data_IF_408182282753
#
_entry.id   IF_408182282753
#
_cell.length_a   1.000
_cell.length_b   1.000
_cell.length_c   1.000
_cell.angle_alpha   90.00
_cell.angle_beta   90.00
_cell.angle_gamma   90.00
#
_symmetry.space_group_name_H-M   'P 1'
#
loop_
_entity.id
_entity.type
_entity.pdbx_description
1 polymer ?
#
# COMPACT_ATOMS: atom_id res chain seq x y z
N UNK A 1 -31.48 -18.34 23.06
CA UNK A 1 -30.24 -17.38 22.04
C UNK A 1 -29.11 -17.87 22.67
N UNK A 2 -28.10 -18.25 21.68
CA UNK A 2 -26.44 -18.25 21.72
C UNK A 2 -25.88 -17.26 22.83
N UNK A 3 -25.42 -17.49 23.72
CA UNK A 3 -24.89 -16.52 25.04
C UNK A 3 -23.48 -16.17 24.08
N UNK A 4 -23.54 -14.45 24.72
CA UNK A 4 -22.29 -13.47 23.83
C UNK A 4 -21.33 -14.02 23.85
N UNK A 5 -20.66 -14.96 24.83
CA UNK A 5 -19.44 -15.45 24.96
C UNK A 5 -19.45 -16.34 24.04
N UNK A 6 -20.22 -17.83 23.96
CA UNK A 6 -19.71 -18.73 22.89
C UNK A 6 -19.83 -17.99 21.45
N UNK A 7 -20.25 -16.67 20.66
CA UNK A 7 -20.52 -15.80 19.30
C UNK A 7 -19.08 -15.41 19.69
N UNK A 8 -18.60 -14.80 20.89
CA UNK A 8 -16.98 -14.27 20.42
C UNK A 8 -16.02 -15.13 20.45
N UNK A 9 -16.16 -16.56 20.91
CA UNK A 9 -15.09 -17.69 20.72
C UNK A 9 -15.06 -17.96 19.44
N UNK A 10 -17.04 -18.34 18.83
CA UNK A 10 -16.75 -18.81 17.53
C UNK A 10 -15.89 -17.64 16.51
N UNK A 11 -16.46 -16.49 17.08
CA UNK A 11 -16.10 -15.65 16.08
C UNK A 11 -14.34 -15.53 15.80
N UNK A 12 -13.44 -15.50 16.79
CA UNK A 12 -12.29 -15.84 17.24
C UNK A 12 -11.66 -16.99 16.72
N UNK A 13 -12.06 -18.26 16.73
CA UNK A 13 -11.45 -19.65 15.81
C UNK A 13 -12.09 -19.16 14.44
N UNK A 14 -13.13 -19.10 14.11
CA UNK A 14 -13.49 -18.94 12.53
C UNK A 14 -12.25 -17.62 11.81
N UNK A 15 -12.35 -16.63 12.14
CA UNK A 15 -11.33 -15.70 11.59
C UNK A 15 -9.79 -15.73 12.41
N UNK A 16 -9.30 -16.61 13.43
CA UNK A 16 -8.64 -16.66 13.69
C UNK A 16 -7.97 -15.04 14.12
N UNK A 17 -8.98 -14.56 14.99
CA UNK A 17 -8.49 -13.35 15.73
C UNK A 17 -7.54 -12.80 17.14
N UNK A 18 -7.46 -14.29 17.08
CA UNK A 18 -6.82 -14.55 18.52
C UNK A 18 -5.97 -15.89 18.53
N UNK A 19 -4.75 -15.68 18.67
CA UNK A 19 -3.77 -16.83 18.96
C UNK A 19 -3.38 -17.22 20.89
N UNK A 20 -3.13 -18.61 20.69
CA UNK A 20 -2.52 -18.81 21.54
C UNK A 20 -1.10 -18.07 22.61
N UNK A 21 -1.34 -17.65 23.77
CA UNK A 21 -0.12 -16.73 24.33
C UNK A 21 -0.14 -15.20 24.17
N UNK A 22 -1.23 -14.84 22.42
CA UNK A 22 -1.17 -13.39 22.52
C UNK A 22 -1.26 -12.45 23.58
N UNK A 23 -0.86 -11.18 23.32
CA UNK A 23 -1.47 -10.36 24.55
C UNK A 23 -2.01 -9.46 23.38
N UNK A 24 -3.65 -9.14 24.13
CA UNK A 24 -4.63 -8.19 23.84
C UNK A 24 -5.05 -6.79 24.06
N UNK A 25 -5.15 -5.26 23.53
CA UNK A 25 -5.45 -4.22 23.95
C UNK A 25 -6.14 -4.07 23.50
N UNK A 26 -7.46 -3.65 24.33
CA UNK A 26 -8.84 -3.33 24.69
C UNK A 26 -8.93 -1.97 24.40
N UNK A 27 -9.42 -1.74 23.31
CA UNK A 27 -9.60 -0.31 23.33
C UNK A 27 -11.02 0.31 24.09
N UNK A 28 -11.24 0.85 25.25
CA UNK A 28 -12.08 0.80 26.23
C UNK A 28 -12.27 2.28 26.13
N UNK A 29 -13.50 2.58 25.79
CA UNK A 29 -14.11 4.30 25.56
C UNK A 29 -15.00 4.23 27.12
N UNK A 30 -15.43 3.50 27.83
CA UNK A 30 -15.72 3.43 29.04
C UNK A 30 -17.62 3.08 28.54
N UNK A 31 -17.79 2.96 27.64
CA UNK A 31 -19.00 2.67 26.92
C UNK A 31 -19.62 1.47 26.82
N UNK A 32 -21.18 0.73 26.97
CA UNK A 32 -21.81 -0.34 26.77
C UNK A 32 -20.77 -1.44 26.45
N UNK A 33 -20.65 -1.33 24.62
CA UNK A 33 -20.32 -2.34 24.22
C UNK A 33 -19.05 -2.57 24.47
N UNK A 34 -17.77 -1.44 24.71
CA UNK A 34 -16.56 -1.46 24.77
C UNK A 34 -16.09 -2.30 26.45
N UNK A 35 -16.94 -2.21 27.35
CA UNK A 35 -16.91 -2.65 28.86
C UNK A 35 -17.40 -4.35 28.91
N UNK A 36 -18.23 -4.47 27.54
CA UNK A 36 -18.89 -6.14 27.67
C UNK A 36 -17.62 -6.59 26.92
N UNK A 37 -16.90 -6.25 25.84
CA UNK A 37 -16.02 -6.62 25.19
C UNK A 37 -15.04 -6.96 26.01
N UNK A 38 -14.80 -5.99 26.75
CA UNK A 38 -13.52 -6.26 27.99
C UNK A 38 -13.86 -7.49 28.70
N UNK A 39 -14.86 -7.32 29.49
CA UNK A 39 -15.43 -8.43 30.15
C UNK A 39 -15.82 -9.75 29.41
N UNK A 40 -15.98 -10.42 28.39
CA UNK A 40 -16.13 -11.36 27.79
C UNK A 40 -14.99 -11.75 27.46
N UNK A 41 -13.93 -10.98 27.34
CA UNK A 41 -12.51 -11.32 26.66
C UNK A 41 -11.66 -12.05 27.92
N UNK A 42 -12.20 -11.35 29.22
CA UNK A 42 -11.36 -11.63 30.27
C UNK A 42 -11.80 -13.18 30.70
N UNK A 43 -12.98 -13.06 30.85
CA UNK A 43 -13.81 -14.82 31.42
C UNK A 43 -13.59 -15.44 29.93
N UNK A 44 -13.38 -15.53 28.77
CA UNK A 44 -12.49 -16.51 27.79
C UNK A 44 -11.11 -16.80 27.84
N UNK A 45 -10.47 -15.81 28.22
CA UNK A 45 -8.74 -15.37 28.47
C UNK A 45 -8.10 -16.70 28.79
N UNK A 46 -8.93 -16.98 29.78
CA UNK A 46 -7.94 -18.26 30.64
C UNK A 46 -8.04 -19.87 30.10
N UNK A 47 -9.27 -19.79 29.01
CA UNK A 47 -9.44 -21.09 28.48
C UNK A 47 -8.78 -20.91 27.32
N UNK A 48 -8.91 -19.67 26.28
CA UNK A 48 -7.88 -19.69 24.88
C UNK A 48 -6.23 -19.28 25.47
N UNK A 49 -6.02 -19.11 26.42
CA UNK A 49 -4.62 -18.81 26.55
C UNK A 49 -4.17 -17.80 26.12
N UNK A 50 -4.97 -16.73 26.20
CA UNK A 50 -4.45 -15.22 25.61
C UNK A 50 -4.16 -14.01 27.28
N UNK A 51 -3.73 -13.62 26.78
CA UNK A 51 -3.67 -12.20 28.15
C UNK A 51 -4.35 -10.82 27.41
N UNK A 52 -4.79 -10.08 28.38
CA UNK A 52 -5.38 -8.76 28.00
C UNK A 52 -4.45 -7.60 28.56
N UNK A 53 -4.70 -6.50 28.21
CA UNK A 53 -4.94 -4.95 28.38
C UNK A 53 -5.40 -4.00 27.70
N UNK A 54 -5.31 -2.76 28.32
CA UNK A 54 -6.13 -2.11 27.88
C UNK A 54 -5.94 -0.75 27.37
N UNK A 55 -6.45 0.12 26.63
CA UNK A 55 -5.78 1.45 26.40
C UNK A 55 -7.42 2.44 26.41
N UNK A 56 -7.50 3.85 27.04
CA UNK A 56 -8.40 4.75 27.17
C UNK A 56 -7.79 5.92 26.74
N UNK A 57 -8.38 6.30 25.16
CA UNK A 57 -8.28 7.69 25.10
C UNK A 57 -9.81 8.66 25.15
N UNK A 58 -8.84 10.22 26.37
CA UNK A 58 -9.70 10.56 26.03
C UNK A 58 -9.41 11.84 24.75
N UNK A 59 -10.47 12.38 24.38
CA UNK A 59 -10.86 13.22 23.36
C UNK A 59 -10.26 14.83 23.66
N UNK A 60 -10.63 14.82 24.57
CA UNK A 60 -10.51 16.31 24.92
C UNK A 60 -12.57 17.05 24.76
N UNK A 61 -12.83 16.50 23.99
CA UNK A 61 -13.94 16.89 23.74
C UNK A 61 -15.19 17.41 24.75
N UNK A 62 -15.95 16.62 25.90
CA UNK A 62 -16.91 16.36 26.91
C UNK A 62 -16.19 17.36 28.38
N UNK A 63 -14.80 18.06 27.78
CA UNK A 63 -14.93 18.19 29.12
C UNK A 63 -14.77 17.67 30.29
N UNK A 64 -15.85 18.11 31.50
CA UNK A 64 -16.12 17.46 32.62
C UNK A 64 -16.73 15.87 32.57
N UNK A 65 -17.11 15.48 31.41
CA UNK A 65 -17.65 14.40 31.30
C UNK A 65 -16.60 12.87 30.83
N UNK A 66 -15.61 13.74 29.91
CA UNK A 66 -14.61 12.70 29.44
C UNK A 66 -13.67 12.32 30.24
N UNK A 67 -13.50 13.16 31.71
CA UNK A 67 -12.64 13.23 32.66
C UNK A 67 -13.36 12.18 33.86
N UNK A 68 -14.58 12.01 33.89
CA UNK A 68 -14.66 10.91 34.67
C UNK A 68 -15.16 9.75 33.77
N UNK A 69 -15.31 9.65 32.43
CA UNK A 69 -15.48 8.37 31.87
C UNK A 69 -14.04 8.04 32.03
N UNK A 70 -12.74 8.94 32.16
CA UNK A 70 -11.45 8.26 32.45
C UNK A 70 -10.96 7.79 33.53
N UNK A 71 -11.57 8.56 34.48
CA UNK A 71 -11.74 7.68 36.13
C UNK A 71 -12.26 6.50 36.08
N UNK A 72 -13.68 6.48 35.54
CA UNK A 72 -14.53 5.42 35.91
C UNK A 72 -13.88 3.99 34.88
N UNK A 73 -13.51 4.16 33.54
CA UNK A 73 -12.22 3.19 33.28
C UNK A 73 -10.77 2.69 34.23
N UNK A 74 -10.23 3.63 34.49
CA UNK A 74 -9.40 3.22 35.67
C UNK A 74 -9.11 2.52 36.88
N UNK A 75 -10.53 3.06 37.47
CA UNK A 75 -10.98 2.22 38.71
C UNK A 75 -11.92 1.36 37.88
N UNK A 76 -12.51 0.79 37.05
CA UNK A 76 -12.65 -0.41 36.30
C UNK A 76 -11.18 -1.62 35.85
N UNK A 77 -10.68 -0.72 35.36
CA UNK A 77 -9.27 -2.06 35.15
C UNK A 77 -8.73 -1.96 36.93
N UNK A 78 -8.53 -0.88 37.22
CA UNK A 78 -7.54 -1.45 38.63
C UNK A 78 -8.72 -2.57 39.47
N UNK A 79 -10.07 -2.70 39.59
CA UNK A 79 -10.68 -3.37 40.29
C UNK A 79 -10.50 -4.90 39.43
N UNK A 80 -10.50 -5.27 38.03
CA UNK A 80 -10.28 -6.32 37.08
C UNK A 80 -8.83 -6.90 37.19
N UNK A 81 -7.94 -6.15 37.77
CA UNK A 81 -6.42 -6.60 37.86
C UNK A 81 -5.67 -6.25 36.23
N UNK A 82 -6.45 -5.41 34.78
CA UNK A 82 -5.75 -5.08 33.95
C UNK A 82 -4.84 -4.29 33.31
N UNK A 83 -3.68 -4.69 32.76
CA UNK A 83 -2.69 -2.73 32.81
C UNK A 83 -4.00 -1.80 31.76
N UNK A 84 -3.41 -0.70 32.05
CA UNK A 84 -4.10 0.36 31.68
C UNK A 84 -3.48 1.33 31.17
N UNK A 85 -3.20 1.73 29.87
CA UNK A 85 -2.56 2.98 29.30
C UNK A 85 -4.08 3.88 29.23
N UNK A 86 -3.55 5.33 29.45
CA UNK A 86 -4.74 6.11 29.26
C UNK A 86 -3.94 7.53 28.61
N UNK A 87 -4.39 7.79 27.85
CA UNK A 87 -3.84 9.78 27.05
C UNK A 87 -5.00 10.38 26.97
N UNK A 88 -4.92 11.89 27.21
CA UNK A 88 -5.78 12.97 26.55
C UNK A 88 -5.21 13.60 25.63
N UNK A 89 -5.77 14.07 24.48
CA UNK A 89 -5.49 15.03 23.43
C UNK A 89 -6.99 15.80 23.41
N UNK A 90 -6.44 17.18 22.65
CA UNK A 90 -7.07 18.43 22.04
C UNK A 90 -7.53 17.84 20.99
N UNK A 91 -8.48 17.18 20.82
CA UNK A 91 -9.25 16.73 19.18
C UNK A 91 -9.56 17.55 18.68
N UNK A 92 -10.48 19.04 19.68
CA UNK A 92 -10.79 20.07 18.64
C UNK A 92 -9.41 20.84 18.01
N UNK A 93 -8.53 21.03 19.09
CA UNK A 93 -7.40 21.90 18.50
C UNK A 93 -6.96 20.99 16.73
N UNK A 94 -6.74 19.46 16.94
CA UNK A 94 -5.89 19.08 16.04
C UNK A 94 -6.93 18.77 14.91
N UNK A 95 -8.23 18.68 14.99
CA UNK A 95 -8.55 18.98 14.04
C UNK A 95 -8.73 20.65 12.81
N UNK A 96 -8.68 21.19 13.98
CA UNK A 96 -8.82 22.72 12.67
C UNK A 96 -7.49 22.97 12.93
N UNK A 97 -6.49 22.67 13.63
CA UNK A 97 -4.84 22.43 12.69
C UNK A 97 -4.77 21.88 11.30
N UNK A 98 -5.41 20.72 11.36
CA UNK A 98 -5.13 20.02 10.56
C UNK A 98 -6.27 19.94 9.03
N UNK A 99 -7.32 20.95 9.28
CA UNK A 99 -8.31 21.13 8.53
C UNK A 99 -9.12 20.10 8.45
N UNK A 100 -9.23 19.17 8.97
CA UNK A 100 -10.35 17.65 9.27
C UNK A 100 -11.12 17.94 9.98
N UNK A 101 -12.35 16.86 9.58
CA UNK A 101 -13.34 16.91 10.33
C UNK A 101 -13.30 16.57 12.07
N UNK A 102 -14.06 16.43 12.83
CA UNK A 102 -13.82 16.67 14.46
C UNK A 102 -13.70 14.48 14.63
N UNK A 103 -14.78 14.03 13.65
CA UNK A 103 -14.59 12.29 13.45
C UNK A 103 -13.71 11.88 12.70
N UNK A 104 -12.79 12.34 11.40
CA UNK A 104 -11.36 11.97 11.18
C UNK A 104 -10.62 12.49 12.09
N UNK A 105 -10.30 13.61 12.71
CA UNK A 105 -9.64 13.68 13.26
C UNK A 105 -9.11 12.76 14.81
N UNK A 106 -10.41 12.34 15.40
CA UNK A 106 -10.81 11.74 16.88
C UNK A 106 -10.81 10.12 16.14
N UNK A 107 -10.57 9.76 15.21
CA UNK A 107 -10.68 8.53 14.58
C UNK A 107 -8.99 7.83 14.36
N UNK A 108 -8.32 8.71 13.56
CA UNK A 108 -7.01 9.26 13.26
C UNK A 108 -6.17 8.78 14.48
N UNK A 109 -6.22 9.43 15.44
CA UNK A 109 -5.52 9.71 16.64
C UNK A 109 -5.53 8.48 17.34
N UNK A 110 -7.03 8.26 17.95
CA UNK A 110 -6.95 7.16 18.38
C UNK A 110 -6.66 5.58 17.85
N UNK A 111 -6.58 5.67 16.57
CA UNK A 111 -6.08 4.55 16.04
C UNK A 111 -4.23 4.55 15.98
N UNK A 112 -3.28 6.14 15.98
CA UNK A 112 -2.05 6.17 16.22
C UNK A 112 -1.99 5.77 17.78
N UNK A 113 -2.89 6.49 18.56
CA UNK A 113 -2.60 6.01 20.14
C UNK A 113 -2.92 4.41 20.44
N UNK A 114 -3.65 3.93 19.91
CA UNK A 114 -3.86 2.71 20.11
C UNK A 114 -2.57 1.77 19.90
N UNK A 115 -1.86 1.94 18.72
CA UNK A 115 -0.85 1.14 18.39
C UNK A 115 0.33 1.53 19.24
N UNK A 116 0.67 3.11 19.51
CA UNK A 116 1.35 3.57 20.74
C UNK A 116 1.33 2.43 21.91
N UNK A 117 0.00 2.11 22.24
CA UNK A 117 -0.06 1.69 23.59
C UNK A 117 -0.03 0.33 23.45
N UNK A 118 -0.42 -0.44 22.13
CA UNK A 118 -0.04 -1.91 22.10
C UNK A 118 1.54 -2.26 21.96
N UNK A 119 2.53 -1.47 21.29
CA UNK A 119 3.82 -1.24 21.55
C UNK A 119 4.15 -1.16 22.78
N UNK A 120 4.04 -0.49 23.55
CA UNK A 120 3.97 -0.13 25.51
C UNK A 120 4.20 -1.15 26.13
N UNK A 121 2.61 -1.74 25.91
CA UNK A 121 2.26 -2.93 26.68
C UNK A 121 2.76 -4.22 25.98
N UNK A 122 3.35 -4.29 25.12
CA UNK A 122 3.42 -5.53 24.25
C UNK A 122 2.56 -6.53 23.92
N UNK A 123 1.85 -5.82 23.36
CA UNK A 123 0.42 -6.36 22.68
C UNK A 123 0.38 -6.50 21.13
N UNK A 124 0.17 -8.02 21.34
CA UNK A 124 -0.12 -8.16 19.61
C UNK A 124 -1.41 -8.10 18.52
N UNK A 125 -2.31 -7.73 19.30
CA UNK A 125 -3.85 -7.37 18.70
C UNK A 125 -4.43 -6.09 19.90
N UNK A 126 -4.99 -5.38 18.71
CA UNK A 126 -5.70 -4.39 18.97
C UNK A 126 -7.81 -4.78 18.78
N UNK A 127 -8.13 -5.14 20.18
CA UNK A 127 -9.93 -5.72 20.04
C UNK A 127 -10.22 -3.96 20.31
N UNK A 128 -11.26 -3.77 19.11
CA UNK A 128 -12.40 -2.91 18.48
C UNK A 128 -13.65 -2.81 19.17
N UNK A 129 -14.56 -2.88 19.63
CA UNK A 129 -15.99 -2.69 20.23
C UNK A 129 -16.93 -2.72 19.20
N UNK A 130 -16.41 -2.59 18.04
CA UNK A 130 -17.00 -2.69 16.96
C UNK A 130 -18.78 -3.80 16.60
N UNK A 131 -19.62 -3.61 16.52
CA UNK A 131 -21.12 -4.61 16.58
C UNK A 131 -21.30 -4.87 15.43
N UNK A 132 -22.51 -5.82 15.39
CA UNK A 132 -23.39 -6.49 13.88
C UNK A 132 -23.68 -5.19 13.36
N UNK A 133 -24.58 -3.85 14.17
CA UNK A 133 -25.44 -2.91 14.14
C UNK A 133 -24.46 -1.42 13.29
N UNK A 134 -23.01 -1.73 13.82
CA UNK A 134 -21.81 -0.89 12.88
C UNK A 134 -21.64 -1.14 11.74
N UNK A 135 -21.97 -2.83 11.40
CA UNK A 135 -21.53 -3.23 9.97
C UNK A 135 -22.70 -3.21 9.36
N UNK A 136 -23.83 -2.97 10.21
CA UNK A 136 -25.00 -2.71 9.08
C UNK A 136 -24.61 -1.08 8.80
N UNK A 137 -24.76 0.17 9.84
CA UNK A 137 -24.15 0.88 9.30
C UNK A 137 -23.44 1.42 8.52
N UNK A 138 -22.24 0.62 8.08
CA UNK A 138 -21.33 0.60 7.56
C UNK A 138 -21.89 0.64 6.11
N UNK A 139 -22.31 -0.74 6.21
CA UNK A 139 -22.72 -1.60 4.92
C UNK A 139 -23.69 -0.68 4.13
N UNK A 140 -24.82 0.13 5.03
CA UNK A 140 -25.57 1.25 4.26
C UNK A 140 -24.96 2.12 3.61
N UNK A 141 -23.81 2.99 4.48
CA UNK A 141 -23.45 4.36 4.00
C UNK A 141 -22.31 3.88 2.89
N UNK A 142 -21.92 2.86 2.09
CA UNK A 142 -20.89 2.40 1.30
C UNK A 142 -21.94 2.46 0.14
N UNK A 143 -23.23 1.67 0.46
CA UNK A 143 -24.34 1.68 -0.42
C UNK A 143 -24.91 3.00 -0.96
N UNK A 144 -25.25 3.67 -0.18
CA UNK A 144 -25.99 5.05 -0.48
C UNK A 144 -24.46 5.81 -1.11
N UNK A 145 -23.55 5.85 -1.10
CA UNK A 145 -22.25 6.53 -1.76
C UNK A 145 -21.96 5.56 -2.63
N UNK A 146 -22.83 4.91 -3.42
CA UNK A 146 -21.91 4.02 -4.88
C UNK A 146 -20.82 3.34 -4.53
N UNK A 147 -20.81 3.01 -3.32
CA UNK A 147 -19.62 1.63 -3.62
C UNK A 147 -19.38 0.48 -4.01
N UNK A 148 -18.32 0.10 -4.64
CA UNK A 148 -18.69 -0.87 -5.29
C UNK A 148 -18.45 -2.18 -4.20
N UNK A 149 -18.01 -3.58 -4.37
CA UNK A 149 -18.45 -4.48 -3.80
C UNK A 149 -17.12 -4.83 -2.53
N UNK A 150 -16.08 -4.05 -2.25
CA UNK A 150 -15.35 -3.80 -1.53
C UNK A 150 -16.44 -3.03 0.18
N UNK A 151 -16.88 -2.05 -0.84
CA UNK A 151 -17.81 -1.39 0.48
C UNK A 151 -18.29 -2.42 1.11
N UNK A 152 -19.64 -3.00 0.66
CA UNK A 152 -20.80 -4.15 0.41
C UNK A 152 -19.93 -5.18 1.71
N UNK A 153 -19.31 -5.16 1.77
CA UNK A 153 -18.51 -6.41 2.46
C UNK A 153 -18.57 -6.00 3.94
N UNK A 154 -18.65 -4.56 3.97
CA UNK A 154 -18.44 -3.66 5.21
C UNK A 154 -17.15 -3.85 6.41
N UNK A 155 -17.18 -3.89 7.46
CA UNK A 155 -15.71 -4.09 8.47
C UNK A 155 -15.52 -5.52 7.95
N UNK A 156 -14.31 -5.28 8.36
CA UNK A 156 -13.14 -6.81 8.26
C UNK A 156 -13.23 -7.12 9.53
N UNK A 157 -13.30 -8.59 10.05
CA UNK A 157 -13.10 -9.24 11.14
C UNK A 157 -11.64 -8.70 11.93
N UNK A 158 -10.32 -8.75 10.70
CA UNK A 158 -9.16 -8.31 11.35
C UNK A 158 -9.03 -7.46 10.22
N UNK A 159 -7.74 -6.38 10.69
CA UNK A 159 -7.30 -5.58 9.88
C UNK A 159 -6.07 -5.34 9.74
N UNK A 160 -4.71 -5.92 9.74
CA UNK A 160 -3.53 -5.72 10.42
C UNK A 160 -3.62 -6.24 11.77
N UNK A 161 -3.41 -5.65 12.91
CA UNK A 161 -3.72 -5.37 14.40
C UNK A 161 -4.46 -5.72 14.32
N UNK A 162 -5.84 -5.08 13.81
CA UNK A 162 -6.79 -4.45 14.83
C UNK A 162 -7.81 -5.84 14.51
N UNK A 163 -8.91 -6.21 15.59
CA UNK A 163 -9.64 -7.59 15.51
C UNK A 163 -10.78 -6.84 16.11
N UNK A 164 -12.43 -7.21 15.45
CA UNK A 164 -13.29 -6.84 15.67
C UNK A 164 -13.93 -8.55 16.36
N UNK A 165 -14.06 -8.68 17.83
CA UNK A 165 -14.94 -10.10 18.15
C UNK A 165 -16.06 -9.49 18.53
N UNK A 166 -16.40 -8.60 18.78
CA UNK A 166 -18.22 -8.50 18.67
C UNK A 166 -18.98 -8.30 17.11
N UNK A 167 -18.40 -8.24 16.15
CA UNK A 167 -18.45 -8.35 15.04
C UNK A 167 -20.28 -8.73 14.55
N UNK A 168 -20.19 -9.67 15.17
CA UNK A 168 -21.78 -11.21 14.89
C UNK A 168 -22.34 -10.77 16.01
N UNK A 169 -22.13 -9.63 16.87
CA UNK A 169 -23.27 -9.55 18.24
C UNK A 169 -24.05 -8.17 17.77
N UNK A 170 -25.56 -8.13 18.06
CA UNK A 170 -26.42 -7.36 18.10
C UNK A 170 -26.23 -6.17 19.57
N UNK A 171 -26.42 -5.01 19.31
CA UNK A 171 -26.14 -4.22 20.43
C UNK A 171 -27.68 -4.44 21.49
N UNK A 172 -28.24 -5.20 21.10
CA UNK A 172 -29.02 -5.71 22.44
C UNK A 172 -29.12 -6.76 23.35
N UNK A 173 -28.08 -7.65 22.45
CA UNK A 173 -27.17 -8.51 23.17
C UNK A 173 -26.38 -7.91 24.05
N UNK A 174 -25.36 -7.25 23.50
CA UNK A 174 -24.21 -6.58 24.52
C UNK A 174 -25.13 -5.88 25.56
N UNK A 175 -26.34 -5.21 25.24
CA UNK A 175 -26.94 -4.54 26.38
C UNK A 175 -27.56 -5.38 27.76
N UNK A 176 -28.11 -6.89 26.87
CA UNK A 176 -28.56 -7.73 27.89
C UNK A 176 -27.55 -8.25 28.60
N UNK A 177 -26.50 -8.65 27.81
CA UNK A 177 -25.24 -9.17 28.50
C UNK A 177 -24.73 -8.42 29.77
N UNK A 178 -24.30 -7.17 29.69
CA UNK A 178 -23.99 -6.07 30.28
C UNK A 178 -24.84 -5.87 31.58
N UNK A 179 -26.21 -6.00 31.43
CA UNK A 179 -27.37 -6.23 32.81
C UNK A 179 -27.38 -7.49 33.00
N UNK A 180 -27.28 -8.72 32.20
CA UNK A 180 -26.96 -9.80 33.07
C UNK A 180 -25.91 -10.00 33.78
N UNK A 181 -24.84 -9.30 33.79
CA UNK A 181 -23.77 -9.32 34.71
C UNK A 181 -23.45 -8.47 35.11
N UNK A 182 -24.76 -7.62 35.56
CA UNK A 182 -24.30 -6.07 36.46
C UNK A 182 -23.18 -5.05 35.94
N UNK A 183 -22.75 -5.10 34.60
CA UNK A 183 -21.68 -4.14 34.30
C UNK A 183 -22.25 -2.69 34.27
N UNK A 184 -21.00 -2.14 35.13
CA UNK A 184 -21.18 -0.46 35.33
C UNK A 184 -20.80 -0.05 33.73
N UNK A 185 -21.42 1.10 33.37
CA UNK A 185 -20.87 1.88 32.24
C UNK A 185 -21.42 3.18 31.99
N UNK A 186 -20.82 3.90 31.60
CA UNK A 186 -21.02 5.79 30.73
C UNK A 186 -21.59 5.46 29.80
N UNK A 187 -22.72 6.73 30.32
CA UNK A 187 -23.80 6.79 28.52
C UNK A 187 -23.27 8.28 27.97
N UNK A 188 -22.66 8.08 26.96
CA UNK A 188 -22.55 8.83 26.06
C UNK A 188 -23.74 9.47 25.40
N UNK A 189 -23.95 11.01 25.35
CA UNK A 189 -24.82 11.99 25.42
C UNK A 189 -24.79 12.22 23.83
N UNK A 190 -23.64 12.16 23.13
CA UNK A 190 -23.45 12.27 21.86
C UNK A 190 -24.01 11.47 20.78
N UNK A 191 -24.42 10.33 21.16
CA UNK A 191 -24.86 9.15 20.19
C UNK A 191 -26.45 9.63 19.59
N UNK A 192 -27.12 10.51 20.14
CA UNK A 192 -28.43 10.65 19.81
C UNK A 192 -28.24 12.18 18.86
N UNK A 193 -27.40 12.89 18.67
CA UNK A 193 -27.22 14.04 17.55
C UNK A 193 -27.17 13.55 16.20
N UNK A 194 -28.17 13.97 15.56
CA UNK A 194 -28.85 13.35 13.83
C UNK A 194 -28.27 14.16 13.19
N UNK A 195 -26.90 14.73 13.02
CA UNK A 195 -26.29 15.92 12.28
C UNK A 195 -25.20 15.27 10.88
N UNK A 196 -24.67 14.00 11.40
CA UNK A 196 -24.07 13.07 11.06
C UNK A 196 -25.11 11.90 9.99
N UNK A 197 -24.48 11.72 9.12
CA UNK A 197 -25.15 10.31 7.66
C UNK A 197 -25.43 9.49 8.32
N UNK A 198 -24.24 9.12 9.66
CA UNK A 198 -24.30 7.79 10.21
C UNK A 198 -25.55 7.73 11.28
N UNK A 199 -25.45 8.96 11.91
CA UNK A 199 -26.77 8.70 12.82
C UNK A 199 -27.84 8.96 12.09
N UNK A 200 -28.81 9.62 10.86
CA UNK A 200 -29.79 9.15 10.51
C UNK A 200 -29.51 7.61 9.67
N UNK A 201 -28.99 6.74 9.68
CA UNK A 201 -28.63 5.41 8.88
C UNK A 201 -29.37 4.79 10.41
N UNK A 202 -28.37 4.98 11.46
CA UNK A 202 -28.78 4.53 13.16
C UNK A 202 -30.24 4.53 13.73
N UNK A 203 -30.63 6.13 13.29
CA UNK A 203 -31.84 6.46 14.08
C UNK A 203 -33.29 6.21 13.35
N UNK A 204 -33.02 6.82 11.74
CA UNK A 204 -34.36 6.47 11.06
C UNK A 204 -33.75 5.91 9.85
N UNK A 205 -33.35 5.27 9.38
CA UNK A 205 -33.24 4.52 8.15
C UNK A 205 -33.80 3.23 8.73
N UNK A 206 -32.58 2.53 9.04
CA UNK A 206 -32.12 1.20 9.96
C UNK A 206 -34.09 0.65 10.39
N UNK A 207 -34.25 1.58 12.01
CA UNK A 207 -35.37 1.20 12.47
C UNK A 207 -36.47 1.18 11.68
N UNK A 208 -36.55 2.62 10.29
CA UNK A 208 -37.64 2.11 9.78
C UNK A 208 -37.51 0.61 8.88
N UNK A 209 -36.69 0.06 8.13
CA UNK A 209 -36.74 -0.96 7.28
C UNK A 209 -37.07 -2.09 8.18
N UNK A 210 -36.86 -2.14 9.32
CA UNK A 210 -37.11 -3.32 10.59
C UNK A 210 -38.75 -3.32 10.81
N UNK A 211 -38.91 -2.31 11.13
CA UNK A 211 -40.78 -1.77 11.68
C UNK A 211 -41.47 -1.80 10.26
N UNK A 212 -41.00 -1.72 9.04
CA UNK A 212 -42.11 -1.78 8.63
C UNK A 212 -41.89 -2.52 6.79
N UNK A 213 -40.33 -2.78 6.34
CA UNK A 213 -40.26 -4.27 5.72
C UNK A 213 -39.68 -5.07 6.09
N UNK A 214 -38.73 -5.57 6.84
CA UNK A 214 -37.39 -5.89 7.24
C UNK A 214 -37.09 -6.45 8.47
N UNK A 215 -37.86 -7.47 9.69
CA UNK A 215 -37.18 -7.34 10.69
C UNK A 215 -36.16 -8.14 11.21
N UNK A 216 -35.77 -8.91 10.28
CA UNK A 216 -33.90 -9.24 10.25
C UNK A 216 -33.26 -8.12 9.00
N UNK A 217 -33.87 -7.53 8.76
CA UNK A 217 -32.89 -6.37 8.08
C UNK A 217 -31.11 -6.60 8.47
N UNK A 218 -31.13 -6.13 9.67
CA UNK A 218 -29.48 -6.03 10.13
C UNK A 218 -28.92 -7.51 9.62
N UNK A 219 -29.41 -8.71 10.44
CA UNK A 219 -29.03 -9.94 9.96
C UNK A 219 -28.58 -9.83 8.60
N UNK A 220 -30.06 -9.72 8.09
CA UNK A 220 -29.32 -10.23 6.09
C UNK A 220 -28.59 -9.14 5.70
N UNK A 221 -28.17 -7.93 5.86
CA UNK A 221 -27.60 -7.01 5.73
C UNK A 221 -25.79 -7.74 5.58
N UNK A 222 -26.04 -8.49 7.04
CA UNK A 222 -24.60 -8.79 7.43
C UNK A 222 -24.15 -9.74 6.76
N UNK A 223 -24.99 -10.48 6.65
CA UNK A 223 -24.88 -12.01 5.47
C UNK A 223 -24.64 -11.74 4.54
N UNK A 224 -25.14 -10.71 3.94
CA UNK A 224 -24.73 -10.74 2.11
C UNK A 224 -23.60 -10.05 2.99
N UNK A 225 -22.95 -9.04 3.24
CA UNK A 225 -21.55 -9.11 3.21
C UNK A 225 -20.45 -10.29 3.56
N UNK A 226 -20.81 -10.58 4.37
CA UNK A 226 -20.03 -12.02 4.66
C UNK A 226 -20.04 -13.22 3.36
N UNK A 227 -21.06 -12.85 2.37
CA UNK A 227 -21.22 -14.19 1.19
C UNK A 227 -20.12 -12.84 0.59
N UNK A 228 -20.36 -11.95 -0.12
CA UNK A 228 -19.71 -11.10 -0.88
C UNK A 228 -18.54 -10.72 -0.38
N UNK A 229 -17.67 -11.16 0.97
CA UNK A 229 -16.04 -11.28 1.68
C UNK A 229 -15.68 -12.83 1.11
N UNK A 230 -16.50 -13.94 0.98
CA UNK A 230 -16.15 -15.25 0.47
C UNK A 230 -16.25 -15.05 -0.88
N UNK A 231 -16.68 -14.69 -1.80
CA UNK A 231 -16.43 -14.39 -3.27
C UNK A 231 -15.43 -13.75 -3.86
N UNK A 232 -15.58 -12.55 -3.07
CA UNK A 232 -14.13 -11.53 -3.13
C UNK A 232 -12.61 -11.63 -3.02
N UNK A 233 -12.85 -12.79 -1.62
CA UNK A 233 -11.23 -13.20 -1.29
C UNK A 233 -11.06 -14.55 -2.52
N UNK A 234 -11.96 -15.55 -2.90
CA UNK A 234 -11.98 -15.97 -3.70
C UNK A 234 -10.82 -15.88 -5.01
N UNK A 235 -12.26 -14.65 -5.37
CA UNK A 235 -11.58 -13.74 -6.86
C UNK A 235 -10.54 -13.21 -6.71
N UNK A 236 -9.97 -12.58 -6.00
CA UNK A 236 -8.91 -12.15 -5.28
C UNK A 236 -8.15 -12.98 -5.32
N UNK A 237 -7.56 -14.20 -4.46
CA UNK A 237 -7.10 -15.43 -4.85
C UNK A 237 -6.92 -15.77 -6.12
N UNK A 238 -7.58 -16.20 -7.28
CA UNK A 238 -7.21 -16.61 -8.79
C UNK A 238 -6.78 -15.60 -9.20
N UNK A 239 -7.23 -13.81 -8.55
CA UNK A 239 -6.01 -12.75 -9.59
C UNK A 239 -4.45 -13.15 -9.17
N UNK A 240 -4.36 -13.36 -7.91
CA UNK A 240 -2.85 -12.88 -7.61
C UNK A 240 -2.31 -13.93 -7.80
N UNK A 241 -2.62 -15.53 -8.16
CA UNK A 241 -2.63 -16.53 -9.04
C UNK A 241 -2.05 -16.39 -10.13
N UNK A 242 -3.16 -15.77 -10.92
CA UNK A 242 -2.86 -15.52 -12.51
C UNK A 242 -1.83 -14.28 -12.47
N UNK A 243 -1.75 -13.31 -11.60
CA UNK A 243 -0.61 -12.04 -11.71
C UNK A 243 0.98 -12.94 -12.01
N UNK A 244 0.77 -13.74 -10.72
CA UNK A 244 2.08 -14.97 -10.13
C UNK A 244 2.65 -15.34 -11.61
N UNK A 245 2.14 -16.18 -12.33
CA UNK A 245 2.06 -16.45 -13.32
C UNK A 245 2.53 -15.72 -14.63
N UNK A 246 1.74 -14.48 -14.40
CA UNK A 246 2.23 -13.59 -16.00
C UNK A 246 3.46 -12.71 -15.22
N UNK A 247 4.01 -13.07 -14.51
CA UNK A 247 5.34 -12.37 -14.03
C UNK A 247 6.42 -12.28 -14.90
N UNK A 248 7.22 -11.64 -14.83
CA UNK A 248 8.56 -11.34 -16.20
C UNK A 248 9.41 -11.03 -15.19
N UNK A 249 10.56 -10.99 -15.93
CA UNK A 249 11.85 -10.16 -15.21
C UNK A 249 11.65 -8.43 -15.50
N UNK A 250 10.61 -8.13 -16.43
CA UNK A 250 10.64 -6.54 -16.48
C UNK A 250 9.67 -5.87 -15.93
N UNK A 251 8.16 -7.20 -15.73
CA UNK A 251 7.22 -6.45 -15.05
C UNK A 251 5.82 -7.91 -15.53
N UNK A 252 4.72 -7.27 -16.31
CA UNK A 252 3.76 -8.62 -16.36
C UNK A 252 3.53 -8.75 -17.92
N UNK A 253 3.34 -10.09 -18.13
CA UNK A 253 3.23 -10.68 -19.59
C UNK A 253 1.76 -10.36 -20.10
N UNK A 254 2.06 -9.02 -20.66
CA UNK A 254 0.68 -8.53 -21.22
C UNK A 254 -0.32 -9.35 -21.92
N UNK A 255 -0.34 -10.55 -22.58
CA UNK A 255 -1.11 -11.55 -23.25
C UNK A 255 -1.73 -12.47 -22.60
N UNK A 256 -0.70 -12.66 -21.37
CA UNK A 256 -1.57 -13.33 -20.44
C UNK A 256 -2.67 -12.53 -19.73
N UNK A 257 -2.27 -11.70 -19.07
CA UNK A 257 -3.03 -10.68 -18.47
C UNK A 257 -4.31 -9.68 -19.28
N UNK A 258 -4.31 -9.75 -20.79
CA UNK A 258 -5.51 -9.40 -21.67
C UNK A 258 -6.64 -10.71 -21.83
N UNK A 259 -5.62 -11.79 -21.83
CA UNK A 259 -6.66 -13.36 -21.81
C UNK A 259 -7.54 -13.33 -20.90
N UNK A 260 -7.53 -12.71 -19.38
CA UNK A 260 -8.32 -12.76 -18.01
C UNK A 260 -9.60 -12.65 -18.79
N UNK A 261 -10.25 -13.61 -17.81
CA UNK A 261 -11.85 -12.43 -17.90
C UNK A 261 -11.93 -11.27 -16.94
N UNK A 262 -13.04 -10.51 -17.37
CA UNK A 262 -12.55 -9.13 -16.98
C UNK A 262 -12.42 -9.15 -15.19
N UNK A 263 -13.71 -9.58 -14.84
CA UNK A 263 -13.49 -9.95 -13.05
C UNK A 263 -11.88 -10.24 -12.64
N UNK A 264 -11.19 -10.79 -13.01
CA UNK A 264 -9.71 -11.75 -12.52
C UNK A 264 -8.82 -10.82 -13.04
N UNK A 265 -9.12 -10.06 -14.45
CA UNK A 265 -7.89 -8.78 -15.20
C UNK A 265 -7.93 -7.56 -14.02
N UNK A 266 -9.41 -6.85 -14.30
CA UNK A 266 -9.05 -5.49 -13.06
C UNK A 266 -8.72 -5.94 -11.97
N UNK A 267 -9.09 -6.94 -11.24
CA UNK A 267 -8.11 -7.41 -10.10
C UNK A 267 -6.99 -7.48 -10.10
N UNK A 268 -6.46 -8.40 -10.91
CA UNK A 268 -4.69 -8.60 -11.18
C UNK A 268 -3.70 -7.60 -11.52
N UNK A 269 -4.74 -6.53 -12.63
CA UNK A 269 -4.29 -5.27 -12.36
C UNK A 269 -4.00 -4.19 -11.42
N UNK A 270 -5.56 -4.23 -10.62
CA UNK A 270 -5.50 -3.35 -9.13
C UNK A 270 -4.28 -4.01 -8.18
N UNK A 271 -4.28 -5.13 -8.03
CA UNK A 271 -3.47 -6.50 -7.13
C UNK A 271 -1.50 -5.36 -7.63
N UNK A 272 -1.45 -5.66 -9.23
CA UNK A 272 0.18 -4.66 -9.37
C UNK A 272 0.55 -3.70 -9.48
N UNK A 273 -1.05 -3.07 -9.65
CA UNK A 273 -0.72 -1.18 -9.07
C UNK A 273 -0.57 -0.85 -7.49
N UNK A 274 -1.26 -1.60 -6.29
CA UNK A 274 -0.87 -1.52 -5.23
C UNK A 274 0.73 -1.93 -4.60
N UNK A 275 0.82 -3.35 -5.37
CA UNK A 275 2.54 -3.85 -5.11
C UNK A 275 3.53 -2.81 -5.62
N UNK A 276 3.21 -2.20 -6.86
CA UNK A 276 4.20 -0.96 -6.94
C UNK A 276 4.15 0.16 -5.93
N UNK A 277 3.45 0.45 -5.52
CA UNK A 277 3.17 1.27 -4.14
C UNK A 277 2.40 2.70 -4.29
N UNK A 278 1.57 2.43 -5.14
CA UNK A 278 0.07 2.86 -4.90
C UNK A 278 -0.85 2.82 -3.83
N UNK A 279 -0.95 3.67 -3.04
CA UNK A 279 -1.70 4.05 -1.57
C UNK A 279 -2.91 3.89 -1.48
N UNK A 280 -2.91 5.72 -2.32
CA UNK A 280 -4.38 5.75 -2.24
C UNK A 280 -4.95 6.73 -3.49
N UNK A 281 -6.61 6.57 -3.63
CA UNK A 281 -6.86 7.06 -5.25
C UNK A 281 -6.84 6.74 -6.25
N UNK A 282 -6.61 5.09 -6.84
CA UNK A 282 -6.48 5.11 -7.54
C UNK A 282 -8.33 4.32 -7.82
N UNK A 283 -8.85 5.18 -8.91
CA UNK A 283 -10.14 4.83 -9.12
C UNK A 283 -10.43 3.83 -10.09
N UNK A 284 -11.39 3.42 -10.30
CA UNK A 284 -11.48 2.54 -11.30
C UNK A 284 -11.56 2.83 -12.84
N UNK A 285 -11.50 4.39 -13.55
CA UNK A 285 -11.19 4.66 -14.65
C UNK A 285 -9.59 4.38 -15.07
N UNK A 286 -8.97 4.49 -13.69
CA UNK A 286 -7.24 4.17 -13.70
C UNK A 286 -7.05 2.93 -14.14
N UNK A 287 -8.05 1.89 -13.41
CA UNK A 287 -8.05 0.37 -13.91
C UNK A 287 -8.35 0.48 -15.21
N UNK A 288 -9.63 0.59 -16.02
CA UNK A 288 -9.84 0.95 -17.01
C UNK A 288 -9.08 0.83 -17.96
N UNK A 289 -7.74 2.28 -17.76
CA UNK A 289 -7.08 2.87 -18.69
C UNK A 289 -6.18 1.89 -18.63
N UNK A 290 -5.19 1.12 -17.90
CA UNK A 290 -4.11 0.37 -17.79
C UNK A 290 -4.98 -0.88 -18.25
N UNK A 291 -5.99 -1.72 -18.45
CA UNK A 291 -6.64 -2.56 -19.55
C UNK A 291 -6.65 -2.31 -20.66
N UNK A 292 -7.04 -0.92 -21.25
CA UNK A 292 -6.71 -0.88 -22.55
C UNK A 292 -5.33 -0.99 -23.03
N UNK A 293 -4.26 -0.74 -22.36
CA UNK A 293 -3.33 -0.48 -22.97
C UNK A 293 -2.50 -2.05 -22.85
N UNK A 294 -2.90 -2.84 -22.50
CA UNK A 294 -2.35 -4.28 -22.56
C UNK A 294 -2.66 -4.87 -23.85
N UNK A 295 -3.41 -4.09 -24.67
CA UNK A 295 -3.51 -4.02 -26.63
C UNK A 295 -2.79 -2.81 -27.32
N UNK A 296 -2.15 -2.19 -26.66
CA UNK A 296 -1.81 -0.74 -26.98
C UNK A 296 -0.27 -1.31 -27.41
N UNK A 297 0.24 -0.01 -28.58
CA UNK A 297 1.65 -0.20 -28.86
C UNK A 297 2.83 -0.14 -27.55
N UNK A 298 3.81 -0.65 -27.76
CA UNK A 298 5.07 -0.45 -27.24
C UNK A 298 4.92 1.06 -27.26
N UNK A 299 5.58 1.69 -25.65
CA UNK A 299 5.85 2.57 -25.51
C UNK A 299 4.33 3.47 -24.95
N UNK A 300 3.16 3.09 -25.02
CA UNK A 300 2.16 3.42 -24.41
C UNK A 300 2.57 3.35 -22.81
N UNK A 301 2.02 4.99 -22.44
CA UNK A 301 2.51 4.81 -20.58
C UNK A 301 0.85 5.82 -20.02
N UNK A 302 0.43 5.40 -19.14
CA UNK A 302 -0.29 6.04 -18.29
C UNK A 302 0.07 6.12 -16.55
N UNK A 303 -0.10 7.56 -16.75
CA UNK A 303 0.08 8.05 -14.98
C UNK A 303 -0.68 7.42 -14.23
N UNK A 304 -1.04 7.17 -12.79
CA UNK A 304 -1.60 6.60 -12.03
C UNK A 304 -1.69 7.62 -10.43
N UNK A 305 -1.99 7.83 -9.64
CA UNK A 305 -1.31 8.39 -8.23
C UNK A 305 -0.40 7.76 -7.68
N UNK A 306 0.41 8.04 -7.62
CA UNK A 306 1.79 7.80 -6.96
C UNK A 306 2.78 7.08 -7.52
N UNK A 307 2.10 6.37 -9.22
CA UNK A 307 3.24 5.43 -9.93
C UNK A 307 2.50 5.91 -11.12
N UNK A 308 3.45 5.30 -12.42
CA UNK A 308 2.78 5.13 -14.12
C UNK A 308 2.72 3.48 -13.92
N UNK A 309 2.61 3.38 -15.28
CA UNK A 309 2.27 1.92 -16.07
C UNK A 309 2.65 2.33 -17.40
N UNK A 310 3.27 1.67 -18.03
CA UNK A 310 3.83 1.96 -19.29
C UNK A 310 4.05 0.62 -19.81
N UNK A 311 4.47 0.33 -21.28
CA UNK A 311 4.27 -1.00 -22.47
C UNK A 311 5.73 -1.11 -22.73
N UNK A 312 6.27 -2.11 -22.25
CA UNK A 312 7.59 -2.64 -22.66
C UNK A 312 7.51 -3.58 -23.42
N UNK A 313 7.76 -3.77 -24.74
CA UNK A 313 7.32 -4.79 -25.39
C UNK A 313 6.48 -6.00 -25.36
N UNK A 314 6.84 -7.31 -24.98
CA UNK A 314 5.34 -8.15 -24.25
C UNK A 314 5.04 -7.71 -22.93
N UNK A 315 5.40 -7.00 -22.48
CA UNK A 315 5.32 -7.15 -20.32
C UNK A 315 4.52 -5.67 -20.27
N UNK A 316 3.74 -5.10 -19.50
CA UNK A 316 3.02 -4.22 -19.00
C UNK A 316 3.78 -3.92 -17.39
N UNK A 317 4.58 -2.97 -17.15
CA UNK A 317 5.03 -2.47 -16.16
C UNK A 317 4.94 -1.52 -15.41
N UNK A 318 5.08 -1.62 -13.96
CA UNK A 318 4.54 -0.71 -13.34
C UNK A 318 5.29 0.00 -11.92
N UNK A 319 5.71 1.25 -11.24
CA UNK A 319 6.86 1.90 -10.89
C UNK A 319 6.64 3.21 -10.64
N UNK A 320 7.62 4.00 -9.76
CA UNK A 320 7.86 4.98 -9.39
C UNK A 320 8.56 5.69 -10.95
N UNK A 321 8.09 6.17 -12.34
CA UNK A 321 9.14 6.76 -13.54
C UNK A 321 10.25 7.41 -12.96
N UNK A 322 11.43 7.02 -12.38
CA UNK A 322 12.81 7.97 -12.18
C UNK A 322 12.41 8.79 -13.79
N UNK A 323 11.97 9.77 -13.69
CA UNK A 323 12.52 10.99 -14.85
C UNK A 323 14.14 11.00 -14.57
N UNK A 324 14.74 10.17 -16.04
CA UNK A 324 15.84 10.26 -16.31
C UNK A 324 16.71 11.62 -16.30
N UNK A 325 17.22 12.09 -15.06
CA UNK A 325 17.61 13.28 -15.41
C UNK A 325 18.97 13.24 -16.21
N UNK A 326 18.09 14.68 -17.45
CA UNK A 326 19.15 15.28 -17.86
C UNK A 326 20.49 15.02 -17.58
N UNK A 327 21.53 14.43 -18.20
CA UNK A 327 22.79 14.16 -17.97
C UNK A 327 23.32 15.16 -19.05
N UNK A 328 24.31 16.06 -18.58
CA UNK A 328 24.88 16.73 -19.85
C UNK A 328 26.34 17.60 -19.04
N UNK A 329 27.46 16.57 -18.76
CA UNK A 329 28.82 16.95 -18.17
C UNK A 329 29.81 16.75 -18.90
N UNK A 330 31.08 17.69 -18.43
CA UNK A 330 32.15 17.68 -19.71
C UNK A 330 32.65 16.17 -19.06
N UNK A 331 33.46 15.17 -19.64
CA UNK A 331 33.66 14.34 -19.93
C UNK A 331 35.40 13.90 -19.28
N UNK A 332 36.04 13.72 -18.01
CA UNK A 332 37.24 13.85 -17.59
C UNK A 332 37.72 12.90 -18.10
N UNK A 333 39.34 12.92 -18.76
CA UNK A 333 39.88 11.89 -19.49
C UNK A 333 40.35 11.35 -18.49
N UNK A 334 41.23 11.48 -17.39
CA UNK A 334 41.86 11.51 -16.72
C UNK A 334 40.89 11.35 -14.94
N UNK A 335 40.49 10.28 -14.63
CA UNK A 335 39.99 10.00 -13.32
C UNK A 335 38.38 10.11 -13.52
N UNK A 336 37.63 10.58 -12.20
CA UNK A 336 36.22 10.23 -12.35
C UNK A 336 35.56 11.63 -12.93
N UNK A 337 34.07 11.77 -13.71
CA UNK A 337 33.42 12.00 -14.30
C UNK A 337 32.10 11.48 -13.80
N UNK A 338 31.44 12.29 -11.72
CA UNK A 338 30.06 12.45 -11.84
C UNK A 338 29.04 13.42 -11.90
N UNK A 339 27.85 12.32 -12.13
CA UNK A 339 26.60 12.93 -12.47
C UNK A 339 24.93 12.19 -11.57
N UNK A 340 24.32 12.66 -11.91
CA UNK A 340 23.05 12.35 -10.85
C UNK A 340 23.20 10.97 -11.07
N UNK A 341 23.09 10.04 -10.05
CA UNK A 341 22.88 8.22 -10.87
C UNK A 341 24.06 7.87 -10.63
N UNK A 342 25.16 8.66 -10.90
CA UNK A 342 26.43 7.57 -10.63
C UNK A 342 27.97 8.36 -11.98
N UNK A 343 28.89 7.81 -12.11
CA UNK A 343 29.96 8.10 -12.14
C UNK A 343 30.75 7.11 -13.41
N UNK A 344 31.62 7.91 -14.27
CA UNK A 344 32.56 7.11 -15.48
C UNK A 344 33.65 7.66 -14.92
N UNK A 345 34.50 6.74 -14.75
CA UNK A 345 36.15 6.37 -14.00
C UNK A 345 36.68 6.12 -15.50
N UNK A 346 38.09 7.29 -15.51
CA UNK A 346 38.84 6.86 -16.40
C UNK A 346 39.83 6.72 -16.27
N UNK A 347 40.88 5.68 -16.71
CA UNK A 347 42.37 5.86 -16.59
C UNK A 347 43.13 5.28 -17.43
N UNK A 348 44.26 5.51 -17.52
CA UNK A 348 45.53 4.87 -18.70
C UNK A 348 46.17 3.57 -18.34
N UNK A 349 45.71 2.64 -19.04
CA UNK A 349 46.34 1.62 -18.49
C UNK A 349 47.47 0.76 -19.44
N UNK A 350 48.36 -0.38 -19.19
CA UNK A 350 49.65 -0.61 -19.66
C UNK A 350 48.90 -2.13 -19.90
N UNK A 351 48.24 -2.24 -21.57
CA UNK A 351 48.23 -3.82 -22.05
C UNK A 351 47.05 -4.05 -20.64
N UNK A 352 46.26 -5.65 -21.48
CA UNK A 352 45.72 -6.38 -21.35
C UNK A 352 44.09 -6.04 -21.11
N UNK A 353 43.09 -6.22 -21.96
CA UNK A 353 41.91 -6.01 -22.61
C UNK A 353 40.66 -7.29 -21.84
N UNK A 354 40.22 -6.67 -20.65
CA UNK A 354 39.46 -7.70 -20.55
C UNK A 354 37.42 -7.39 -20.82
N UNK A 355 37.16 -7.65 -21.48
CA UNK A 355 35.77 -7.71 -21.80
C UNK A 355 34.62 -7.84 -20.69
N UNK A 356 34.26 -6.73 -20.44
CA UNK A 356 32.80 -6.45 -19.37
C UNK A 356 32.32 -5.50 -20.32
N UNK A 357 30.87 -5.76 -19.95
CA UNK A 357 30.15 -4.60 -20.06
C UNK A 357 29.79 -3.17 -19.80
N UNK A 358 29.79 -3.03 -18.64
CA UNK A 358 30.41 -1.59 -18.46
C UNK A 358 31.95 -1.33 -18.03
N UNK A 359 32.68 -1.92 -19.31
CA UNK A 359 34.18 -1.16 -19.45
C UNK A 359 34.16 -1.23 -20.44
N UNK A 360 35.16 0.02 -20.60
CA UNK A 360 35.23 0.20 -22.10
C UNK A 360 37.07 0.59 -22.37
N UNK A 361 37.63 -0.25 -23.56
CA UNK A 361 39.30 0.12 -23.67
C UNK A 361 39.12 0.98 -25.12
N UNK A 362 39.41 1.85 -24.63
CA UNK A 362 39.26 3.28 -25.95
C UNK A 362 40.88 3.71 -26.25
N UNK A 363 41.29 3.81 -27.44
CA UNK A 363 42.28 4.60 -28.16
C UNK A 363 42.43 5.91 -27.80
N UNK A 364 43.13 6.00 -26.87
CA UNK A 364 43.41 7.36 -26.39
C UNK A 364 43.82 8.06 -27.52
N UNK A 365 44.28 8.07 -28.64
CA UNK A 365 45.07 8.91 -29.61
C UNK A 365 43.36 9.28 -30.65
N UNK A 366 42.60 8.23 -30.67
CA UNK A 366 41.52 8.62 -31.60
C UNK A 366 40.59 8.97 -30.54
N UNK A 367 40.57 9.62 -29.97
CA UNK A 367 39.36 10.56 -28.81
C UNK A 367 39.47 12.23 -29.56
N UNK A 368 38.49 12.77 -29.94
CA UNK A 368 38.81 14.22 -30.14
C UNK A 368 38.19 14.73 -28.90
N UNK A 369 38.51 16.12 -29.08
CA UNK A 369 37.98 17.08 -27.89
C UNK A 369 36.62 17.64 -27.74
N UNK A 370 36.54 17.30 -26.34
CA UNK A 370 35.13 18.10 -26.41
C UNK A 370 33.93 17.03 -26.04
N UNK A 371 34.83 15.84 -25.20
CA UNK A 371 33.86 14.56 -24.89
C UNK A 371 32.70 15.25 -23.60
N UNK A 372 32.07 14.18 -23.74
CA UNK A 372 30.53 14.68 -22.85
C UNK A 372 29.67 13.52 -22.16
N UNK A 373 29.59 13.24 -20.89
CA UNK A 373 28.52 12.39 -20.42
C UNK A 373 27.08 12.75 -20.79
N UNK A 374 26.25 12.12 -21.20
CA UNK A 374 24.93 13.09 -21.62
C UNK A 374 24.35 11.64 -21.81
N UNK A 375 22.68 12.12 -21.93
CA UNK A 375 21.67 11.28 -22.01
C UNK A 375 21.59 11.67 -24.07
N UNK A 376 21.16 10.73 -24.26
CA UNK A 376 20.79 10.93 -25.85
C UNK A 376 19.82 11.94 -26.36
N UNK A 377 20.01 12.27 -27.60
CA UNK A 377 19.46 13.34 -28.07
C UNK A 377 18.75 13.24 -29.54
N UNK A 378 17.70 13.98 -30.30
CA UNK A 378 17.17 12.86 -31.60
C UNK A 378 18.83 13.75 -32.61
N UNK A 379 18.80 12.66 -33.16
CA UNK A 379 19.89 12.47 -34.22
C UNK A 379 21.11 12.49 -34.08
N UNK A 380 21.49 11.88 -32.50
CA UNK A 380 22.63 11.00 -32.37
C UNK A 380 22.96 9.70 -33.12
N UNK A 381 24.13 9.07 -33.38
CA UNK A 381 24.54 8.28 -34.09
C UNK A 381 25.85 7.26 -32.97
N UNK A 382 25.67 5.85 -33.49
CA UNK A 382 26.57 5.12 -33.14
C UNK A 382 26.73 4.08 -34.45
N UNK A 383 28.36 3.77 -34.45
CA UNK A 383 28.87 3.18 -35.02
C UNK A 383 29.31 1.95 -33.95
N UNK A 384 28.61 0.58 -34.10
CA UNK A 384 29.39 -0.74 -33.42
C UNK A 384 29.91 -1.26 -34.14
N UNK A 385 31.50 -1.39 -33.45
CA UNK A 385 32.28 -2.18 -33.88
C UNK A 385 32.07 -4.18 -34.70
N UNK A 386 32.46 -3.55 -36.33
CA UNK A 386 31.77 -4.74 -36.99
C UNK A 386 30.83 -4.68 -37.29
N UNK A 387 29.91 -3.04 -37.68
CA UNK A 387 28.44 -2.88 -38.18
C UNK A 387 28.93 -2.45 -39.31
N UNK A 388 30.03 -2.37 -40.58
CA UNK A 388 30.07 -1.53 -41.98
C UNK A 388 29.55 0.03 -41.90
N UNK A 389 29.00 0.38 -40.39
CA UNK A 389 28.66 1.79 -40.89
C UNK A 389 27.37 2.53 -39.84
N UNK A 390 27.91 3.83 -39.48
CA UNK A 390 27.09 3.86 -38.56
C UNK A 390 25.66 3.95 -38.51
N UNK A 391 24.49 3.85 -37.71
CA UNK A 391 22.98 4.02 -37.89
C UNK A 391 22.96 5.09 -36.43
N UNK A 392 21.41 5.38 -36.78
CA UNK A 392 20.81 6.52 -35.50
C UNK A 392 21.02 5.75 -34.30
N UNK A 393 21.43 6.54 -33.28
CA UNK A 393 21.16 5.83 -31.84
C UNK A 393 19.77 5.25 -31.65
N UNK A 394 18.91 5.94 -31.37
CA UNK A 394 17.58 5.55 -31.69
C UNK A 394 16.85 3.98 -32.32
N UNK A 395 17.70 3.76 -33.54
CA UNK A 395 17.05 2.47 -34.25
C UNK A 395 18.39 1.93 -33.44
N UNK A 396 19.58 1.75 -32.98
CA UNK A 396 20.01 0.66 -32.38
C UNK A 396 19.43 0.27 -31.36
N UNK A 397 19.09 0.98 -30.62
CA UNK A 397 18.00 0.72 -29.32
C UNK A 397 16.87 0.15 -29.53
N UNK A 398 16.27 0.04 -30.56
CA UNK A 398 15.47 -0.26 -30.69
C UNK A 398 15.67 -1.93 -31.74
N UNK A 399 16.56 -2.12 -32.54
CA UNK A 399 17.38 -3.41 -32.70
C UNK A 399 18.03 -4.20 -31.80
N UNK A 400 18.05 -3.34 -31.08
CA UNK A 400 18.64 -4.35 -29.37
C UNK A 400 17.28 -4.66 -28.80
N UNK A 401 15.99 -4.24 -28.89
CA UNK A 401 15.36 -4.25 -27.88
C UNK A 401 15.22 -3.59 -26.46
N UNK A 402 16.11 -2.15 -26.55
CA UNK A 402 16.42 -1.79 -25.21
C UNK A 402 14.80 -1.14 -24.76
N UNK A 403 14.35 -1.31 -23.52
CA UNK A 403 13.61 -0.81 -22.61
C UNK A 403 13.29 0.99 -23.02
N UNK A 404 12.44 2.03 -23.31
CA UNK A 404 12.17 2.71 -23.57
C UNK A 404 12.93 3.74 -22.36
N UNK A 405 12.73 3.49 -21.53
CA UNK A 405 13.07 3.83 -19.77
C UNK A 405 14.60 3.95 -19.75
N UNK A 406 15.03 2.58 -20.15
CA UNK A 406 16.54 2.96 -20.16
C UNK A 406 17.38 3.55 -21.51
N UNK A 407 16.89 3.97 -22.18
CA UNK A 407 17.28 4.75 -23.49
C UNK A 407 17.83 5.75 -23.65
N UNK A 408 17.60 6.48 -22.09
CA UNK A 408 17.71 7.68 -21.54
C UNK A 408 19.29 7.48 -20.30
N UNK A 409 19.67 6.79 -20.55
CA UNK A 409 20.86 6.25 -19.81
C UNK A 409 22.32 7.32 -20.44
N UNK A 410 23.04 7.57 -19.16
CA UNK A 410 24.58 8.11 -19.54
C UNK A 410 25.66 7.79 -20.24
N UNK A 411 25.66 8.58 -21.42
CA UNK A 411 26.53 7.68 -22.30
C UNK A 411 27.94 8.47 -23.07
N UNK A 412 29.04 7.63 -23.48
CA UNK A 412 30.18 9.00 -23.82
C UNK A 412 30.50 9.78 -25.28
N UNK A 413 29.98 10.86 -25.49
CA UNK A 413 29.84 11.60 -26.71
C UNK A 413 31.00 12.31 -27.08
N UNK A 414 31.37 12.14 -28.56
CA UNK A 414 31.60 13.49 -28.86
C UNK A 414 30.63 14.09 -30.34
N UNK A 415 30.43 15.22 -29.55
CA UNK A 415 29.41 15.71 -30.64
C UNK A 415 28.01 15.08 -30.69
N UNK A 416 27.51 14.39 -32.05
CA UNK A 416 26.62 13.40 -32.10
C UNK A 416 26.81 12.50 -32.02
N UNK A 417 28.02 11.70 -32.33
CA UNK A 417 28.64 10.47 -32.33
C UNK A 417 28.60 10.06 -30.83
N UNK A 418 28.06 8.88 -30.25
CA UNK A 418 28.13 8.25 -29.51
C UNK A 418 30.00 7.02 -29.55
N UNK A 419 30.42 7.16 -28.18
CA UNK A 419 31.38 6.27 -28.31
C UNK A 419 31.41 5.51 -27.09
N UNK A 420 30.97 5.18 -26.25
CA UNK A 420 30.70 4.43 -25.13
C UNK A 420 29.15 4.27 -24.89
N UNK A 421 28.65 3.00 -25.01
CA UNK A 421 27.14 3.31 -24.35
C UNK A 421 27.19 1.59 -23.51
N UNK A 422 27.42 1.86 -22.02
CA UNK A 422 27.01 1.17 -21.03
C UNK A 422 26.37 0.33 -21.02
N UNK A 423 26.89 -1.62 -21.02
CA UNK A 423 25.95 -2.43 -20.71
C UNK A 423 25.98 -3.18 -22.56
N UNK A 424 26.08 -2.38 -23.46
CA UNK A 424 26.03 -2.13 -25.20
C UNK A 424 27.34 -2.13 -26.37
N UNK A 425 28.17 -1.38 -25.26
CA UNK A 425 29.68 -1.61 -26.06
C UNK A 425 30.33 -0.39 -26.58
N UNK A 426 31.46 -0.01 -27.52
CA UNK A 426 31.99 0.67 -28.04
C UNK A 426 31.86 1.13 -29.42
N UNK A 427 31.93 2.26 -29.23
CA UNK A 427 32.43 2.48 -31.38
C UNK A 427 33.39 2.35 -32.09
N UNK A 428 33.00 1.67 -33.23
CA UNK A 428 34.38 1.88 -33.92
C UNK A 428 35.40 2.59 -34.23
N UNK A 429 34.72 3.79 -34.52
CA UNK A 429 35.84 5.44 -34.35
C UNK A 429 37.02 5.21 -33.05
N UNK A 430 36.36 4.41 -32.30
CA UNK A 430 37.29 4.49 -30.91
C UNK A 430 38.16 3.13 -30.61
N UNK A 431 38.25 2.51 -31.18
CA UNK A 431 38.32 0.90 -30.83
C UNK A 431 39.83 0.57 -30.71
N UNK A 432 40.46 0.31 -29.98
CA UNK A 432 41.61 -0.41 -30.05
C UNK A 432 42.00 -0.84 -31.19
N UNK A 433 43.17 -1.37 -31.65
CA UNK A 433 44.17 -1.42 -32.84
C UNK A 433 44.99 -2.08 -32.19
N UNK A 434 46.03 -2.99 -33.04
CA UNK A 434 47.44 -3.69 -32.68
C UNK A 434 48.26 -2.55 -32.51
N UNK A 435 48.33 -1.38 -32.88
CA UNK A 435 49.34 -0.27 -33.10
C UNK A 435 48.57 0.96 -32.18
N UNK A 436 47.85 0.52 -31.52
CA UNK A 436 47.42 1.45 -30.22
C UNK A 436 48.56 1.53 -29.26
N UNK A 437 49.18 2.91 -29.63
CA UNK A 437 49.90 3.14 -28.22
C UNK A 437 49.35 3.37 -26.62
N UNK A 438 48.37 4.16 -26.55
CA UNK A 438 47.94 4.82 -25.82
C UNK A 438 46.41 4.20 -25.33
N UNK A 439 46.02 3.05 -24.26
CA UNK A 439 44.91 2.71 -23.93
C UNK A 439 44.52 3.80 -22.87
N UNK A 440 42.92 3.83 -23.27
CA UNK A 440 42.25 4.41 -21.86
C UNK A 440 41.24 3.46 -21.57
N UNK A 441 41.17 3.17 -20.15
CA UNK A 441 40.03 1.96 -19.63
C UNK A 441 39.01 3.24 -18.79
N UNK A 442 37.43 2.91 -19.22
CA UNK A 442 36.90 3.60 -18.83
C UNK A 442 35.86 3.28 -18.84
N UNK A 443 35.03 2.98 -16.74
CA UNK A 443 34.35 2.50 -16.25
C UNK A 443 33.39 3.46 -16.03
N UNK A 444 31.78 2.48 -16.34
CA UNK A 444 30.81 2.83 -15.77
C UNK A 444 30.00 2.41 -14.27
N UNK A 445 30.13 3.38 -13.14
CA UNK A 445 29.57 2.65 -12.16
C UNK A 445 28.09 3.36 -11.74
N UNK A 446 27.18 2.58 -11.84
CA UNK A 446 25.75 3.27 -11.53
C UNK A 446 25.68 3.45 -9.91
N UNK A 447 25.06 4.47 -9.49
CA UNK A 447 24.60 4.52 -7.59
C UNK A 447 23.72 3.81 -7.47
N UNK A 448 23.23 3.77 -6.90
CA UNK A 448 21.80 3.22 -5.91
C UNK A 448 20.68 4.34 -5.46
#
# INVERSE_FOLDING_TARGET
MEKLESKVKSAIDKYGLINKNERVLVGLSGGADSVALLHVLLKIAPEMGFELCAAHLNHGIRGAEAHRDQCFVQELCKGLGVPLVCEELDIPGIARAEGKTLEQAAREKRYEFFHRAAKELGADKIAVAHHMDDQAESIMLHLIRGSGLKGLMGMEPAYGNIIRPLLWARRREIEEYAADNGLSYCNDSTNLERDASRNRIRLDLIPYIQDNLNPCFVEGLCSMGELLRQDEEYLDGLARDALREARTQEGYDRARLAALPLPLKSRAIRIAVFEAGATADVERRHIERIMDMLTAKTGAHADIPHISAWVSYGSICFGIRQNANEVDVPFNIEGETRFAGGFFFAEAVEGGIIKNNTVAYIDRDKLPAGLRVRTRRDGDRFQLIGSGGGKKLKDFFIDRKVPRDQRNMPILFSGSDALFIPGYGISDKVKVEENTKRVLRVTYVAEQ
#
